data_IF_631346275644
#
_entry.id   IF_631346275644
#
_cell.length_a   1.000
_cell.length_b   1.000
_cell.length_c   1.000
_cell.angle_alpha   90.00
_cell.angle_beta   90.00
_cell.angle_gamma   90.00
#
_symmetry.space_group_name_H-M   'P 1'
#
loop_
_entity.id
_entity.type
_entity.pdbx_description
1 polymer ?
#
# COMPACT_ATOMS: atom_id res chain seq x y z
N UNK A 1 33.81 23.73 -22.28
CA UNK A 1 33.35 23.68 -20.87
C UNK A 1 32.16 23.25 -20.13
N UNK A 2 32.64 22.00 -19.93
CA UNK A 2 31.31 21.11 -19.85
C UNK A 2 30.82 21.96 -18.60
N UNK A 3 30.09 22.55 -18.42
CA UNK A 3 29.02 22.44 -16.95
C UNK A 3 28.55 21.06 -17.15
N UNK A 4 29.26 20.73 -15.46
CA UNK A 4 28.37 19.40 -14.88
C UNK A 4 27.41 19.23 -14.54
N UNK A 5 26.06 19.32 -15.36
CA UNK A 5 24.61 19.28 -14.49
C UNK A 5 24.19 18.30 -13.79
N UNK A 6 24.66 18.90 -12.29
CA UNK A 6 24.42 17.80 -11.16
C UNK A 6 23.17 17.34 -11.32
N UNK A 7 23.19 15.91 -11.21
CA UNK A 7 21.94 15.10 -11.76
C UNK A 7 20.86 15.81 -10.38
N UNK A 8 19.94 16.19 -9.96
CA UNK A 8 19.46 16.74 -8.59
C UNK A 8 18.83 15.02 -8.28
N UNK A 9 19.61 14.56 -7.45
CA UNK A 9 18.99 13.34 -6.53
C UNK A 9 18.17 13.38 -5.93
N UNK A 10 17.79 14.68 -5.89
CA UNK A 10 16.71 15.03 -4.83
C UNK A 10 15.37 15.70 -4.94
N UNK A 11 15.17 15.64 -6.41
CA UNK A 11 13.80 15.80 -7.23
C UNK A 11 12.43 15.07 -6.66
N UNK A 12 11.79 15.63 -5.93
CA UNK A 12 10.17 14.66 -5.82
C UNK A 12 9.42 14.89 -7.08
N UNK A 13 9.38 14.93 -8.19
CA UNK A 13 9.09 14.58 -8.95
C UNK A 13 8.80 13.06 -9.20
N UNK A 14 7.72 12.50 -9.21
CA UNK A 14 7.78 10.83 -9.61
C UNK A 14 8.62 10.65 -11.09
N UNK A 15 9.50 9.69 -11.24
CA UNK A 15 9.42 9.54 -12.15
C UNK A 15 8.46 8.38 -13.05
N UNK A 16 8.45 8.20 -14.12
CA UNK A 16 7.73 7.26 -14.82
C UNK A 16 7.79 5.59 -14.53
N UNK A 17 9.10 5.15 -13.60
CA UNK A 17 9.20 4.21 -13.52
C UNK A 17 9.05 3.83 -12.06
N UNK A 18 9.35 4.70 -11.43
CA UNK A 18 8.18 5.06 -9.56
C UNK A 18 6.83 4.81 -10.12
N UNK A 19 6.21 4.96 -11.11
CA UNK A 19 4.95 4.40 -10.82
C UNK A 19 4.71 3.31 -11.15
N UNK A 20 5.42 2.53 -12.23
CA UNK A 20 5.29 1.39 -12.04
C UNK A 20 6.33 0.31 -11.01
N UNK A 21 7.06 0.28 -10.24
CA UNK A 21 7.32 0.04 -9.25
C UNK A 21 6.56 0.38 -7.79
N UNK A 22 5.63 1.44 -8.14
CA UNK A 22 4.79 1.36 -7.06
C UNK A 22 3.73 0.49 -6.46
N UNK A 23 3.86 0.37 -8.02
CA UNK A 23 2.27 -0.64 -8.56
C UNK A 23 2.85 -2.00 -7.91
N UNK A 24 3.83 -2.41 -8.32
CA UNK A 24 4.59 -4.07 -7.65
C UNK A 24 4.58 -4.27 -6.15
N UNK A 25 4.90 -2.72 -5.79
CA UNK A 25 5.07 -3.24 -4.00
C UNK A 25 3.60 -2.64 -3.09
N UNK A 26 2.32 -2.35 -4.07
CA UNK A 26 1.60 -2.22 -3.36
C UNK A 26 0.66 -3.55 -3.41
N UNK A 27 0.07 -4.39 -2.72
CA UNK A 27 -0.92 -5.48 -2.72
C UNK A 27 -2.41 -5.48 -3.38
N UNK A 28 -3.19 -5.70 -4.25
CA UNK A 28 -4.17 -5.44 -4.47
C UNK A 28 -5.40 -6.45 -3.56
N UNK A 29 -4.88 -7.13 -3.10
CA UNK A 29 -5.79 -7.95 -2.20
C UNK A 29 -4.57 -8.22 -0.81
N UNK A 30 -6.22 -8.36 0.07
CA UNK A 30 -5.66 -8.99 1.19
C UNK A 30 -4.41 -9.90 1.25
N UNK A 31 -4.84 -10.65 0.55
CA UNK A 31 -4.09 -12.10 0.62
C UNK A 31 -2.57 -12.48 -0.19
N UNK A 32 -2.55 -11.17 -0.73
CA UNK A 32 -0.98 -11.05 -1.31
C UNK A 32 -0.15 -9.98 -0.25
N UNK A 33 -0.65 -9.71 0.66
CA UNK A 33 -0.09 -8.89 1.49
C UNK A 33 1.00 -9.61 2.59
N UNK A 34 1.86 -9.88 2.40
CA UNK A 34 3.00 -10.36 3.47
C UNK A 34 3.37 -9.43 4.63
N UNK A 35 3.50 -10.86 5.32
CA UNK A 35 3.18 -10.69 7.32
C UNK A 35 2.23 -9.80 7.79
N UNK A 36 2.29 -9.69 8.69
CA UNK A 36 0.84 -9.43 9.89
C UNK A 36 0.17 -10.67 9.97
N UNK A 37 0.35 -12.00 10.16
CA UNK A 37 -0.69 -12.92 9.91
C UNK A 37 -2.12 -12.62 10.82
N UNK A 38 -1.82 -11.86 11.72
CA UNK A 38 -3.21 -11.81 13.05
C UNK A 38 -4.09 -10.61 12.54
N UNK A 39 -3.10 -9.63 11.99
CA UNK A 39 -3.93 -8.24 11.64
C UNK A 39 -4.60 -8.74 10.25
N UNK A 40 -3.60 -9.79 8.92
CA UNK A 40 -4.57 -10.32 7.69
C UNK A 40 -5.84 -11.20 8.35
N UNK A 41 -5.79 -11.49 9.35
CA UNK A 41 -7.13 -12.68 9.26
C UNK A 41 -8.15 -11.63 10.07
N UNK A 42 -8.00 -10.67 11.33
CA UNK A 42 -9.02 -10.02 11.65
C UNK A 42 -9.70 -9.24 10.47
N UNK A 43 -8.75 -8.71 9.87
CA UNK A 43 -9.44 -7.76 8.92
C UNK A 43 -10.32 -8.98 7.72
N UNK A 44 -9.91 -10.06 7.44
CA UNK A 44 -10.57 -10.77 6.63
C UNK A 44 -12.17 -10.99 7.41
N UNK A 45 -12.12 -11.41 8.66
CA UNK A 45 -13.46 -11.31 9.31
C UNK A 45 -14.17 -10.30 8.93
N UNK A 46 -13.70 -9.26 9.16
CA UNK A 46 -14.66 -7.79 9.20
C UNK A 46 -15.12 -7.45 7.73
N UNK A 47 -14.14 -7.63 7.21
CA UNK A 47 -14.56 -7.96 5.38
C UNK A 47 -15.59 -8.41 4.73
N UNK A 48 -15.15 -9.70 5.43
CA UNK A 48 -16.19 -10.50 5.22
C UNK A 48 -17.89 -10.42 5.66
N UNK A 49 -17.89 -9.64 7.15
CA UNK A 49 -19.29 -9.84 8.08
C UNK A 49 -20.03 -8.08 7.22
N UNK A 50 -18.81 -7.48 7.01
CA UNK A 50 -19.55 -6.20 6.25
C UNK A 50 -20.28 -6.69 4.73
N UNK A 51 -19.98 -7.44 4.05
CA UNK A 51 -19.92 -7.70 2.84
C UNK A 51 -21.36 -8.61 3.00
N UNK A 52 -22.16 -9.43 4.27
CA UNK A 52 -22.72 -10.40 4.63
C UNK A 52 -23.70 -8.77 4.88
N UNK A 53 -23.35 -7.92 5.34
CA UNK A 53 -24.58 -6.97 5.64
C UNK A 53 -24.98 -5.97 4.49
N UNK A 54 -24.02 -6.23 3.62
CA UNK A 54 -23.83 -4.97 2.24
C UNK A 54 -23.85 -3.73 2.72
N UNK A 55 -23.08 -3.49 3.59
CA UNK A 55 -22.68 -2.30 4.03
C UNK A 55 -21.32 -2.12 3.83
N UNK A 56 -20.91 -0.40 3.57
CA UNK A 56 -19.21 -0.50 3.97
C UNK A 56 -18.58 -0.79 5.08
N UNK A 57 -16.93 -1.30 5.34
CA UNK A 57 -16.26 -1.24 6.21
C UNK A 57 -16.74 -0.40 7.09
N UNK A 58 -16.98 -0.39 8.48
CA UNK A 58 -16.56 0.70 9.68
C UNK A 58 -15.11 1.20 9.47
N UNK A 59 -15.43 2.20 10.52
CA UNK A 59 -13.47 2.78 10.57
C UNK A 59 -13.02 1.69 11.26
N UNK A 60 -11.56 1.48 10.78
CA UNK A 60 -10.90 0.53 11.61
C UNK A 60 -9.67 1.29 12.21
N UNK A 61 -8.98 0.92 13.24
CA UNK A 61 -7.73 1.37 13.59
C UNK A 61 -6.54 0.04 13.93
N UNK A 62 -5.86 0.34 13.31
CA UNK A 62 -4.95 -0.77 13.34
C UNK A 62 -3.75 -0.31 14.18
N UNK A 63 -3.50 -1.19 15.29
CA UNK A 63 -2.38 -0.31 16.13
C UNK A 63 -1.80 -1.71 16.21
N UNK A 64 0.03 -2.08 16.97
CA UNK A 64 0.63 -3.15 17.22
C UNK A 64 1.69 -2.76 17.34
N UNK A 65 2.81 -3.45 17.73
CA UNK A 65 4.44 -3.33 17.63
C UNK A 65 4.62 -3.87 15.96
#
# INVERSE_FOLDING_TARGET
MASIEHDRITSAEPRSDDRAFDRAIRPKNLADYIGQPSVKQQMGIFMEAARNRKEALDHVLIFGP
#
